data_IF_272422585521
#
_entry.id   IF_272422585521
#
_cell.length_a   1.000
_cell.length_b   1.000
_cell.length_c   1.000
_cell.angle_alpha   90.00
_cell.angle_beta   90.00
_cell.angle_gamma   90.00
#
_symmetry.space_group_name_H-M   'P 1'
#
loop_
_entity.id
_entity.type
_entity.pdbx_description
1 polymer ?
#
# COMPACT_ATOMS: atom_id res chain seq x y z
N UNK A 1 0.86 1.46 25.00
CA UNK A 1 1.61 1.48 23.04
C UNK A 1 0.21 1.13 22.42
N UNK A 2 -0.35 1.55 21.90
CA UNK A 2 -1.71 1.23 20.82
C UNK A 2 -0.61 -0.52 20.00
N UNK A 3 -1.67 -1.20 19.18
CA UNK A 3 -1.22 -2.68 18.70
C UNK A 3 -0.64 -1.86 17.74
N UNK A 4 -0.79 -0.65 17.42
CA UNK A 4 0.05 -0.38 15.64
C UNK A 4 0.79 0.47 16.01
N UNK A 5 1.20 0.79 17.37
CA UNK A 5 2.53 1.38 17.56
C UNK A 5 3.63 1.38 16.22
N UNK A 6 3.49 0.18 15.37
CA UNK A 6 4.88 -0.75 14.82
C UNK A 6 4.72 0.06 13.20
N UNK A 7 3.20 0.67 13.03
CA UNK A 7 3.15 1.44 11.56
C UNK A 7 4.06 2.91 11.52
N UNK A 8 3.83 3.22 12.20
CA UNK A 8 4.14 5.02 12.46
C UNK A 8 5.56 4.98 12.97
N UNK A 9 6.75 3.61 12.91
CA UNK A 9 8.37 3.85 13.78
C UNK A 9 9.04 4.03 13.03
N UNK A 10 8.43 4.02 11.52
CA UNK A 10 9.79 4.28 10.61
C UNK A 10 9.20 4.22 8.85
N UNK A 11 9.76 5.56 8.29
CA UNK A 11 9.34 5.43 6.56
C UNK A 11 9.01 4.47 6.21
N UNK A 12 7.95 4.26 5.13
CA UNK A 12 7.00 3.41 4.45
C UNK A 12 8.16 3.73 2.87
N UNK A 13 8.62 2.76 2.50
CA UNK A 13 9.08 3.06 1.15
C UNK A 13 7.50 2.56 0.19
N UNK A 14 7.25 3.46 -0.90
CA UNK A 14 6.44 3.45 -2.01
C UNK A 14 7.06 2.46 -3.02
N UNK A 15 5.75 1.15 -2.66
CA UNK A 15 5.98 -0.07 -4.24
C UNK A 15 7.80 -0.47 -3.78
N UNK A 16 8.48 -0.21 -2.94
CA UNK A 16 9.58 -0.91 -2.26
C UNK A 16 10.77 0.67 -2.52
N UNK A 17 11.71 0.39 -1.96
CA UNK A 17 13.00 1.15 -2.55
C UNK A 17 13.29 1.18 -4.24
N UNK A 18 12.32 1.48 -4.60
CA UNK A 18 12.84 1.93 -6.19
C UNK A 18 13.85 3.18 -6.62
N UNK A 19 13.78 2.57 -8.03
CA UNK A 19 14.75 4.07 -8.25
C UNK A 19 14.18 5.45 -9.15
N UNK A 20 12.55 5.43 -8.57
CA UNK A 20 12.04 6.13 -9.81
C UNK A 20 12.43 5.20 -11.11
N UNK A 21 11.66 4.08 -11.00
CA UNK A 21 11.73 3.03 -12.09
C UNK A 21 13.14 3.54 -13.50
N UNK A 22 14.13 3.67 -12.61
CA UNK A 22 15.46 3.85 -13.59
C UNK A 22 16.22 2.55 -14.25
N UNK A 23 16.58 1.99 -12.91
CA UNK A 23 17.32 0.51 -12.80
C UNK A 23 16.44 -0.61 -11.77
N UNK A 24 15.92 -0.11 -10.68
CA UNK A 24 15.09 -0.83 -9.90
C UNK A 24 13.90 -0.15 -9.68
N UNK A 25 12.73 -1.38 -10.05
CA UNK A 25 11.67 -1.00 -10.78
C UNK A 25 10.52 -1.16 -9.53
N UNK A 26 9.72 -0.29 -9.56
CA UNK A 26 8.29 -0.47 -8.02
C UNK A 26 7.40 -1.74 -8.38
N UNK A 27 7.51 -2.37 -7.02
CA UNK A 27 6.85 -3.58 -6.88
C UNK A 27 7.24 -4.99 -7.58
N UNK A 28 9.15 -4.82 -7.85
CA UNK A 28 9.43 -5.86 -7.94
C UNK A 28 10.30 -6.53 -6.49
N UNK A 29 10.58 -7.57 -6.23
CA UNK A 29 11.55 -8.58 -5.49
C UNK A 29 12.76 -7.87 -5.48
N UNK A 30 13.63 -6.94 -6.10
CA UNK A 30 14.71 -5.95 -6.07
C UNK A 30 14.37 -4.79 -5.17
N UNK A 31 13.48 -4.15 -5.73
CA UNK A 31 12.66 -2.90 -4.49
C UNK A 31 12.55 -3.24 -3.18
N UNK A 32 11.76 -4.76 -2.73
CA UNK A 32 11.45 -5.10 -1.87
C UNK A 32 12.88 -5.33 -0.56
N UNK A 33 13.67 -6.26 -1.57
CA UNK A 33 14.67 -6.61 -0.73
C UNK A 33 15.58 -5.08 -0.67
N UNK A 34 15.63 -4.14 -1.29
CA UNK A 34 16.21 -2.98 -1.07
C UNK A 34 16.02 -2.21 0.36
N UNK A 35 14.44 -2.21 0.13
CA UNK A 35 13.80 -1.19 1.40
C UNK A 35 14.18 -2.40 2.62
N UNK A 36 14.16 -3.44 2.67
CA UNK A 36 14.33 -4.55 3.48
C UNK A 36 15.65 -4.52 4.34
N UNK A 37 16.56 -3.76 3.31
CA UNK A 37 17.84 -3.98 3.88
C UNK A 37 18.16 -2.18 4.64
N UNK A 38 17.86 -1.97 3.78
CA UNK A 38 17.90 -0.42 3.94
C UNK A 38 16.87 -0.14 5.43
N UNK A 39 15.87 -0.86 6.33
CA UNK A 39 15.03 -0.91 7.59
C UNK A 39 13.74 0.30 7.60
N UNK A 40 13.64 0.04 6.04
CA UNK A 40 12.43 1.06 5.46
C UNK A 40 11.08 -0.14 5.79
N UNK A 41 9.76 0.25 6.36
CA UNK A 41 8.99 -0.36 6.33
C UNK A 41 8.42 -0.46 4.49
N UNK A 42 7.36 -1.40 3.92
CA UNK A 42 7.11 -1.59 2.86
C UNK A 42 5.75 -1.34 2.69
N UNK A 43 5.39 -0.28 1.55
CA UNK A 43 4.37 -0.65 0.81
C UNK A 43 3.98 -1.57 -0.56
N UNK A 44 3.35 -1.80 -0.83
CA UNK A 44 3.07 -2.49 -2.37
C UNK A 44 1.24 -2.90 -2.88
N UNK A 45 1.10 -2.34 -3.85
CA UNK A 45 -0.06 -2.49 -4.48
C UNK A 45 -0.27 -4.21 -5.10
N UNK A 46 -1.76 -4.67 -4.74
CA UNK A 46 -2.07 -5.82 -5.28
C UNK A 46 -3.49 -5.98 -6.11
N UNK A 47 -2.85 -6.96 -7.27
CA UNK A 47 -4.66 -7.01 -7.76
C UNK A 47 -4.88 -8.71 -7.80
N UNK A 48 -6.35 -8.94 -8.48
CA UNK A 48 -6.31 -10.40 -7.98
C UNK A 48 -6.92 -10.53 -9.30
N UNK A 49 -5.89 -12.12 -10.30
CA UNK A 49 -5.61 -12.57 -11.36
C UNK A 49 -7.13 -12.88 -11.36
N UNK A 50 -7.59 -13.67 -13.04
CA UNK A 50 -8.77 -14.27 -13.63
C UNK A 50 -9.04 -15.52 -12.97
N UNK A 51 -7.94 -16.22 -12.53
CA UNK A 51 -8.14 -17.61 -11.82
C UNK A 51 -7.81 -17.48 -10.01
N UNK A 52 -8.13 -16.50 -9.76
CA UNK A 52 -7.86 -15.79 -8.29
C UNK A 52 -6.68 -16.01 -7.31
N UNK A 53 -5.56 -15.95 -8.47
CA UNK A 53 -4.00 -15.63 -7.71
C UNK A 53 -4.00 -13.86 -7.41
N UNK A 54 -2.80 -13.65 -6.17
CA UNK A 54 -2.56 -12.50 -6.10
C UNK A 54 -1.60 -11.56 -6.68
N UNK A 55 -1.48 -11.06 -7.33
CA UNK A 55 -0.28 -10.51 -7.85
C UNK A 55 -0.02 -9.11 -7.38
N UNK A 56 1.58 -9.04 -7.13
CA UNK A 56 1.98 -7.60 -6.99
C UNK A 56 1.87 -6.93 -8.10
N UNK A 57 1.30 -5.55 -8.52
CA UNK A 57 1.05 -5.12 -9.49
C UNK A 57 0.34 -3.25 -9.03
N UNK A 58 0.65 -2.23 -9.79
CA UNK A 58 -0.17 -1.59 -9.47
C UNK A 58 -1.17 -0.84 -10.10
N UNK A 59 -1.12 -0.79 -11.85
CA UNK A 59 -1.55 -0.32 -12.61
C UNK A 59 -2.74 -1.42 -13.14
N UNK A 60 -4.52 -1.01 -13.14
CA UNK A 60 -5.06 -1.94 -13.83
C UNK A 60 -5.09 -2.83 -15.00
N UNK A 61 -4.07 -1.71 -16.25
CA UNK A 61 -3.90 -1.93 -17.41
C UNK A 61 -2.22 -2.14 -17.40
N UNK A 62 -1.67 -2.91 -18.68
CA UNK A 62 -0.20 -3.80 -18.44
C UNK A 62 0.58 -2.67 -19.04
N UNK A 63 0.03 -1.27 -19.67
CA UNK A 63 1.36 -0.58 -20.88
C UNK A 63 2.17 0.02 -20.13
N UNK A 64 2.24 0.72 -18.83
CA UNK A 64 3.46 1.29 -18.30
C UNK A 64 4.17 0.70 -17.81
N UNK A 65 4.20 -0.53 -17.14
CA UNK A 65 5.01 -1.48 -16.35
C UNK A 65 5.33 -2.93 -17.26
N UNK A 66 4.95 -2.98 -17.92
CA UNK A 66 4.84 -4.34 -18.62
C UNK A 66 5.06 -3.88 -20.58
N UNK A 67 4.89 -2.95 -20.90
CA UNK A 67 4.71 -2.49 -22.23
C UNK A 67 4.20 -3.04 -23.09
N UNK A 68 2.84 -3.83 -22.62
CA UNK A 68 1.78 -4.35 -23.95
C UNK A 68 0.51 -3.91 -23.07
N UNK A 69 -0.18 -3.74 -24.39
CA UNK A 69 -2.06 -3.72 -23.94
C UNK A 69 -2.68 -4.70 -23.20
N UNK A 70 -3.42 -4.70 -22.72
CA UNK A 70 -4.30 -5.67 -21.80
C UNK A 70 -4.78 -5.10 -20.35
N UNK A 71 -5.01 -6.00 -19.27
CA UNK A 71 -5.79 -5.62 -18.08
C UNK A 71 -5.05 -6.74 -17.38
N UNK A 72 -4.47 -6.34 -15.84
CA UNK A 72 -3.50 -7.83 -15.07
C UNK A 72 -5.06 -8.55 -14.61
N UNK A 73 -5.97 -7.72 -14.31
CA UNK A 73 -7.48 -8.64 -13.81
C UNK A 73 -7.77 -9.85 -14.85
N UNK A 74 -7.17 -9.60 -16.24
CA UNK A 74 -7.63 -10.44 -17.20
C UNK A 74 -6.90 -12.06 -17.30
N UNK A 75 -5.31 -11.70 -16.98
CA UNK A 75 -4.68 -12.78 -16.99
C UNK A 75 -4.53 -13.67 -15.91
N UNK A 76 -4.36 -14.74 -15.74
CA UNK A 76 -4.22 -16.08 -14.89
C UNK A 76 -2.79 -15.50 -13.79
N UNK A 77 -2.47 -16.21 -12.82
CA UNK A 77 -1.56 -15.96 -12.18
C UNK A 77 -0.45 -16.26 -12.90
N UNK A 78 -0.41 -17.18 -13.21
CA UNK A 78 1.25 -17.53 -14.65
C UNK A 78 1.19 -16.66 -16.10
N UNK A 79 0.30 -16.09 -15.63
CA UNK A 79 0.47 -15.09 -16.95
C UNK A 79 0.91 -13.79 -16.38
N UNK A 80 0.51 -13.33 -15.68
CA UNK A 80 0.72 -12.04 -14.90
C UNK A 80 2.56 -12.28 -14.38
N UNK A 81 2.37 -13.36 -13.49
CA UNK A 81 4.00 -13.70 -13.22
C UNK A 81 5.03 -13.78 -14.23
N UNK A 82 4.66 -13.76 -15.74
CA UNK A 82 5.25 -13.99 -16.82
C UNK A 82 5.77 -12.48 -17.07
N UNK A 83 5.06 -11.24 -16.65
CA UNK A 83 5.27 -10.06 -17.42
C UNK A 83 6.89 -9.77 -16.80
N UNK A 84 7.59 -9.22 -17.62
CA UNK A 84 8.60 -8.77 -17.81
C UNK A 84 8.36 -7.23 -17.26
N UNK A 85 8.90 -6.56 -15.86
CA UNK A 85 9.06 -4.95 -15.74
C UNK A 85 9.47 -3.98 -16.27
N UNK A 86 9.11 -2.94 -16.98
CA UNK A 86 10.28 -2.03 -17.41
C UNK A 86 11.39 -2.12 -18.86
N UNK A 87 11.34 -3.50 -19.12
CA UNK A 87 12.38 -4.20 -20.10
C UNK A 87 13.22 -4.73 -19.70
N UNK A 88 13.17 -5.03 -17.66
CA UNK A 88 14.28 -5.65 -17.32
C UNK A 88 13.66 -7.13 -17.39
N UNK A 89 14.31 -8.15 -16.51
CA UNK A 89 14.98 -9.65 -16.20
C UNK A 89 13.86 -9.67 -15.03
N UNK A 90 13.42 -8.14 -14.12
CA UNK A 90 12.61 -8.47 -12.93
C UNK A 90 10.90 -8.81 -13.71
N UNK A 91 10.16 -9.80 -12.92
CA UNK A 91 8.98 -9.83 -13.24
C UNK A 91 8.13 -9.50 -12.27
N UNK A 92 6.43 -9.38 -12.28
CA UNK A 92 5.47 -9.25 -11.77
C UNK A 92 5.52 -10.44 -10.40
N UNK A 93 5.89 -9.80 -9.16
CA UNK A 93 5.91 -11.00 -8.21
C UNK A 93 4.05 -11.28 -7.87
N UNK A 94 4.23 -12.60 -7.32
CA UNK A 94 3.18 -12.61 -6.02
C UNK A 94 3.22 -12.46 -4.57
N UNK A 95 2.40 -12.34 -4.04
CA UNK A 95 2.17 -11.42 -3.01
C UNK A 95 3.03 -12.76 -2.07
N UNK A 96 2.54 -13.64 -2.35
CA UNK A 96 3.40 -14.94 -1.83
C UNK A 96 5.09 -14.77 -1.88
N UNK A 97 5.50 -14.56 -3.08
CA UNK A 97 7.10 -14.31 -3.28
C UNK A 97 7.67 -13.18 -2.39
N UNK A 98 6.82 -11.93 -2.85
CA UNK A 98 7.10 -10.82 -1.82
C UNK A 98 7.05 -11.15 -0.21
N UNK A 99 6.14 -11.69 0.32
CA UNK A 99 6.01 -12.48 1.79
C UNK A 99 7.41 -13.42 2.41
N UNK A 100 7.33 -14.00 1.40
CA UNK A 100 8.90 -15.12 1.55
C UNK A 100 10.46 -14.48 1.34
N UNK A 101 10.44 -13.48 0.37
CA UNK A 101 11.38 -12.53 0.61
C UNK A 101 11.75 -11.86 2.03
N UNK A 102 10.65 -10.79 2.12
CA UNK A 102 10.92 -10.06 3.31
C UNK A 102 10.87 -10.77 4.35
N UNK A 103 10.02 -11.85 4.95
CA UNK A 103 10.42 -12.59 5.80
C UNK A 103 10.43 -12.04 7.42
N UNK A 104 9.01 -11.27 7.76
CA UNK A 104 9.21 -10.48 8.70
C UNK A 104 10.46 -9.49 9.13
N UNK A 105 11.48 -9.34 7.98
CA UNK A 105 12.27 -7.97 8.44
C UNK A 105 12.29 -6.51 8.58
N UNK A 106 11.02 -6.20 8.11
CA UNK A 106 10.66 -5.13 7.85
C UNK A 106 8.83 -4.99 7.88
N UNK A 107 8.12 -4.06 8.58
CA UNK A 107 6.44 -4.09 8.50
C UNK A 107 5.75 -4.01 6.88
N UNK A 108 4.96 -4.24 6.68
CA UNK A 108 4.39 -4.20 5.46
C UNK A 108 3.11 -3.62 5.53
N UNK A 109 2.60 -2.70 4.71
CA UNK A 109 1.10 -2.41 4.12
C UNK A 109 1.31 -2.90 2.69
N UNK A 110 -0.24 -3.46 2.39
CA UNK A 110 -0.21 -4.13 1.33
C UNK A 110 -1.71 -2.77 0.58
N UNK A 111 -1.75 -2.57 -0.03
CA UNK A 111 -2.82 -1.74 -1.00
C UNK A 111 -3.31 -2.58 -1.71
N UNK A 112 -5.19 -3.03 -1.71
CA UNK A 112 -5.73 -3.81 -2.34
C UNK A 112 -6.03 -2.98 -3.56
N UNK A 113 -5.77 -3.25 -4.72
CA UNK A 113 -6.53 -2.33 -6.32
C UNK A 113 -7.44 -3.32 -6.55
N UNK A 114 -8.70 -2.63 -6.43
CA UNK A 114 -10.23 -3.10 -6.38
C UNK A 114 -10.81 -2.96 -8.14
N UNK A 115 -11.28 -3.60 -8.54
CA UNK A 115 -11.67 -3.31 -9.99
C UNK A 115 -13.35 -4.02 -9.77
N UNK A 116 -14.11 -3.50 -9.45
CA UNK A 116 -15.36 -3.65 -9.46
C UNK A 116 -16.02 -4.68 -10.40
N UNK A 117 -16.61 -5.57 -9.80
CA UNK A 117 -16.83 -7.18 -10.52
C UNK A 117 -16.14 -7.73 -11.10
N UNK A 118 -14.63 -7.72 -10.48
CA UNK A 118 -13.55 -8.55 -11.02
C UNK A 118 -12.82 -8.58 -9.74
N UNK A 119 -13.15 -8.22 -8.73
CA UNK A 119 -11.91 -8.45 -7.52
C UNK A 119 -12.84 -9.44 -6.13
N UNK A 120 -13.33 -9.52 -7.05
CA UNK A 120 -14.40 -10.33 -5.66
C UNK A 120 -13.43 -11.70 -5.33
N UNK A 121 -13.32 -11.62 -3.98
CA UNK A 121 -12.50 -12.83 -2.72
C UNK A 121 -10.83 -12.08 -2.98
N UNK A 122 -10.96 -11.32 -3.67
CA UNK A 122 -9.38 -10.27 -3.08
C UNK A 122 -9.22 -10.20 -1.98
N UNK A 123 -10.09 -9.58 -1.27
CA UNK A 123 -9.64 -9.58 0.55
C UNK A 123 -9.72 -10.38 0.95
N UNK A 124 -10.11 -11.82 1.16
CA UNK A 124 -10.12 -12.88 1.42
C UNK A 124 -8.91 -13.92 1.04
N UNK A 125 -8.57 -13.62 -0.30
CA UNK A 125 -7.30 -14.50 -0.92
C UNK A 125 -5.59 -13.42 -0.03
N UNK A 126 -6.03 -12.53 -0.51
CA UNK A 126 -4.73 -11.68 0.50
C UNK A 126 -4.74 -11.91 1.76
N UNK A 127 -5.96 -12.20 2.83
CA UNK A 127 -6.10 -12.14 4.46
C UNK A 127 -5.44 -13.86 4.70
N UNK A 128 -6.13 -14.59 3.65
CA UNK A 128 -5.58 -16.42 3.55
C UNK A 128 -4.07 -15.77 3.84
N UNK A 129 -2.97 -15.28 2.74
CA UNK A 129 -1.45 -15.79 2.54
C UNK A 129 -1.39 -14.23 3.65
N UNK A 130 -1.77 -13.51 4.22
CA UNK A 130 -0.93 -13.01 5.54
C UNK A 130 -1.32 -13.61 6.88
N UNK A 131 -2.39 -13.98 7.38
CA UNK A 131 -2.13 -15.08 8.29
C UNK A 131 -1.14 -16.37 9.17
N UNK A 132 -0.80 -16.41 7.55
CA UNK A 132 0.24 -17.34 8.03
C UNK A 132 1.73 -16.54 7.42
N UNK A 133 1.66 -15.04 7.74
CA UNK A 133 2.77 -14.52 7.36
C UNK A 133 3.55 -14.03 9.06
N UNK A 134 4.58 -14.40 9.27
CA UNK A 134 5.60 -13.98 11.22
C UNK A 134 5.75 -12.39 11.28
N UNK A 135 5.54 -11.88 10.37
CA UNK A 135 5.79 -10.54 10.09
C UNK A 135 4.52 -9.32 10.50
N UNK A 136 4.80 -8.19 10.65
CA UNK A 136 3.90 -7.04 10.76
C UNK A 136 3.16 -6.65 9.56
N UNK A 137 2.00 -6.75 8.96
CA UNK A 137 1.56 -6.54 7.90
C UNK A 137 0.44 -5.59 8.10
N UNK A 138 -0.51 -4.92 7.66
CA UNK A 138 -1.55 -4.26 7.35
C UNK A 138 -2.04 -4.23 5.84
N UNK A 139 -3.60 -4.10 5.22
CA UNK A 139 -4.32 -3.83 4.35
C UNK A 139 -4.81 -2.97 4.52
N UNK A 140 -4.52 -1.75 2.95
CA UNK A 140 -5.38 -0.50 2.88
C UNK A 140 -6.18 -0.79 1.53
N UNK A 141 -6.84 -0.06 1.32
CA UNK A 141 -7.57 0.46 -0.40
C UNK A 141 -8.13 1.94 -0.25
N UNK A 142 -8.31 2.27 -1.56
CA UNK A 142 -9.23 3.54 -2.22
C UNK A 142 -10.46 3.28 -1.89
N UNK A 143 -10.95 1.58 -2.22
CA UNK A 143 -12.07 1.03 -2.72
C UNK A 143 -13.13 0.87 -1.51
N UNK A 144 -13.87 1.64 -1.70
CA UNK A 144 -15.11 1.54 -0.28
C UNK A 144 -15.62 0.17 -0.62
N UNK A 145 -16.13 -0.35 -1.60
CA UNK A 145 -16.52 -1.75 -1.51
C UNK A 145 -15.54 -2.95 -0.87
N UNK A 146 -13.93 -2.48 -0.57
CA UNK A 146 -13.61 -3.71 -0.05
C UNK A 146 -13.33 -3.35 0.83
N UNK A 147 -13.00 -2.22 1.63
CA UNK A 147 -12.94 -1.64 3.02
C UNK A 147 -14.45 -2.27 3.32
N UNK A 148 -15.66 -2.45 2.72
CA UNK A 148 -16.56 -2.76 3.74
C UNK A 148 -16.61 -4.32 3.99
N UNK A 149 -15.43 -4.89 3.10
CA UNK A 149 -14.85 -6.34 3.56
C UNK A 149 -14.39 -6.86 4.90
N UNK A 150 -13.70 -5.48 5.10
CA UNK A 150 -12.29 -5.79 5.62
C UNK A 150 -12.39 -6.93 7.50
N UNK A 151 -13.37 -6.17 7.34
CA UNK A 151 -14.38 -6.56 9.21
C UNK A 151 -14.94 -8.24 9.02
N UNK A 152 -14.99 -8.64 7.81
CA UNK A 152 -15.80 -9.81 7.78
C UNK A 152 -14.47 -11.30 7.17
N UNK A 153 -13.68 -10.20 5.89
CA UNK A 153 -12.61 -11.41 5.23
C UNK A 153 -11.04 -11.26 5.82
N UNK A 154 -10.96 -10.35 6.09
CA UNK A 154 -9.70 -9.94 7.00
C UNK A 154 -9.89 -9.78 8.28
N UNK A 155 -10.60 -10.56 8.91
CA UNK A 155 -10.84 -10.03 10.54
C UNK A 155 -9.20 -10.71 11.23
N UNK A 156 -9.23 -9.55 12.11
CA UNK A 156 -7.75 -9.55 13.28
C UNK A 156 -6.24 -9.13 12.03
N UNK A 157 -6.66 -8.97 10.98
CA UNK A 157 -5.43 -7.89 10.06
C UNK A 157 -5.79 -6.33 10.80
N UNK A 158 -4.62 -5.44 10.67
CA UNK A 158 -4.90 -4.11 10.73
C UNK A 158 -5.39 -3.87 9.51
N UNK A 159 -6.44 -2.51 9.36
CA UNK A 159 -6.65 -2.45 7.92
C UNK A 159 -6.84 -0.97 8.32
N UNK A 160 -6.79 -0.58 6.72
CA UNK A 160 -6.83 1.26 6.44
C UNK A 160 -7.67 1.88 5.68
N UNK A 161 -8.27 2.88 5.22
CA UNK A 161 -8.50 3.66 4.13
C UNK A 161 -7.18 4.81 3.43
N UNK A 162 -6.75 4.10 2.26
CA UNK A 162 -6.06 5.14 1.39
C UNK A 162 -7.38 6.23 0.76
N UNK A 163 -6.92 7.62 1.13
CA UNK A 163 -7.87 8.09 0.72
C UNK A 163 -7.29 9.69 0.06
N UNK A 164 -7.78 10.46 -0.57
CA UNK A 164 -7.59 11.99 -1.20
C UNK A 164 -8.93 12.56 -1.35
N UNK A 165 -8.70 14.18 -1.94
CA UNK A 165 -9.70 14.91 -1.86
C UNK A 165 -10.04 15.99 -0.62
N UNK A 166 -10.26 17.20 -1.21
CA UNK A 166 -10.34 18.69 -0.51
C UNK A 166 -11.74 18.50 -0.57
N UNK A 167 -12.83 18.05 -0.85
CA UNK A 167 -14.30 18.34 -0.77
C UNK A 167 -15.19 17.88 0.22
N UNK A 168 -15.95 18.53 0.68
CA UNK A 168 -16.84 17.92 1.63
C UNK A 168 -17.57 16.81 1.67
N UNK A 169 -17.59 16.27 0.00
CA UNK A 169 -18.13 14.85 -0.37
C UNK A 169 -17.24 14.02 -0.08
N UNK A 170 -16.02 14.37 -0.30
CA UNK A 170 -15.35 13.33 0.11
C UNK A 170 -14.90 12.88 1.30
N UNK A 171 -15.33 13.95 2.33
CA UNK A 171 -14.98 13.80 3.28
C UNK A 171 -16.68 12.67 4.82
N UNK A 172 -17.36 13.41 3.71
CA UNK A 172 -18.61 12.77 4.09
C UNK A 172 -18.18 10.89 4.02
N UNK A 173 -17.81 10.65 2.26
CA UNK A 173 -17.20 9.44 1.89
C UNK A 173 -16.34 8.39 2.74
N UNK A 174 -15.73 9.37 3.16
CA UNK A 174 -13.86 8.80 4.13
C UNK A 174 -14.81 8.66 5.69
N UNK A 175 -15.50 9.77 6.08
CA UNK A 175 -16.37 9.10 7.36
C UNK A 175 -17.11 7.97 7.44
N UNK A 176 -17.72 7.71 6.49
CA UNK A 176 -18.76 6.74 6.38
C UNK A 176 -17.66 5.28 6.50
N UNK A 177 -16.85 5.37 6.12
CA UNK A 177 -15.29 4.50 5.82
C UNK A 177 -15.01 4.05 7.78
N UNK A 178 -14.71 4.71 8.49
CA UNK A 178 -14.97 4.92 10.09
C UNK A 178 -15.62 3.83 10.39
N UNK A 179 -17.13 3.31 10.13
CA UNK A 179 -17.82 2.13 10.38
C UNK A 179 -17.16 0.61 10.21
N UNK A 180 -16.59 0.28 9.40
CA UNK A 180 -15.90 -0.52 8.46
C UNK A 180 -14.55 -1.69 9.18
N UNK A 181 -14.21 -0.84 10.55
CA UNK A 181 -13.24 -1.64 11.17
C UNK A 181 -11.80 -0.92 10.70
N UNK A 182 -11.61 0.25 9.99
CA UNK A 182 -10.36 0.40 9.51
C UNK A 182 -9.64 0.86 11.40
N UNK A 183 -8.39 0.86 10.97
CA UNK A 183 -7.45 1.30 12.63
C UNK A 183 -6.74 2.12 11.94
N UNK A 184 -6.30 2.78 10.46
CA UNK A 184 -5.41 3.59 10.53
C UNK A 184 -6.28 4.05 9.33
N UNK A 185 -5.01 5.47 8.61
CA UNK A 185 -5.77 6.44 7.48
C UNK A 185 -4.68 6.52 6.56
N UNK A 186 -4.27 6.72 5.39
CA UNK A 186 -3.53 7.10 4.43
C UNK A 186 -3.77 8.19 3.35
N UNK A 187 -3.49 9.30 3.73
CA UNK A 187 -3.83 10.23 2.74
C UNK A 187 -3.01 10.73 2.23
N UNK A 188 -3.32 11.69 0.90
CA UNK A 188 -2.82 12.09 0.06
C UNK A 188 -1.91 13.34 0.61
N UNK A 189 -0.89 13.62 0.66
CA UNK A 189 0.04 14.77 1.30
C UNK A 189 -0.58 16.40 0.38
N UNK A 190 -0.41 16.17 -0.68
CA UNK A 190 -1.10 17.75 -0.96
C UNK A 190 -2.87 18.02 -0.63
N UNK A 191 -3.52 17.59 -0.03
CA UNK A 191 -4.83 17.39 0.68
C UNK A 191 -4.52 17.60 1.90
N UNK A 192 -3.28 17.84 2.64
CA UNK A 192 -3.81 18.28 4.08
C UNK A 192 -3.52 19.47 4.15
N UNK A 193 -3.49 20.10 5.50
CA UNK A 193 -4.42 19.73 6.44
C UNK A 193 -5.51 19.55 6.37
N UNK A 194 -6.73 18.43 6.73
CA UNK A 194 -7.91 18.46 6.33
C UNK A 194 -9.15 17.82 7.39
N UNK A 195 -10.24 18.61 7.78
CA UNK A 195 -10.68 18.00 9.15
C UNK A 195 -10.87 16.81 8.99
N UNK A 196 -10.52 15.70 8.45
CA UNK A 196 -11.02 14.32 8.63
C UNK A 196 -9.87 13.62 9.16
N UNK A 197 -8.70 14.09 8.34
CA UNK A 197 -6.97 13.72 8.99
C UNK A 197 -7.07 14.26 10.50
N UNK A 198 -7.56 15.68 11.05
CA UNK A 198 -7.78 15.86 12.18
C UNK A 198 -8.24 15.37 13.16
N UNK A 199 -9.87 14.99 13.11
CA UNK A 199 -10.38 14.38 13.82
C UNK A 199 -9.99 12.89 13.84
N UNK A 200 -9.61 11.82 12.99
CA UNK A 200 -8.93 10.99 13.11
C UNK A 200 -7.55 10.73 13.93
N UNK A 201 -6.62 11.61 14.02
CA UNK A 201 -5.83 11.56 14.46
C UNK A 201 -5.91 12.19 16.33
N UNK A 202 -6.74 13.37 16.20
CA UNK A 202 -7.35 14.22 17.57
C UNK A 202 -7.97 13.59 18.97
N UNK A 203 -9.07 12.76 17.73
CA UNK A 203 -10.28 12.55 18.19
C UNK A 203 -10.13 10.97 18.62
N UNK A 204 -9.59 10.34 17.10
CA UNK A 204 -9.51 8.88 17.68
C UNK A 204 -8.37 8.46 18.12
N UNK A 205 -7.04 8.86 17.77
CA UNK A 205 -6.33 8.66 18.13
C UNK A 205 -5.87 7.23 17.71
N UNK A 206 -5.80 7.23 15.63
CA UNK A 206 -5.59 6.71 15.29
C UNK A 206 -4.57 6.85 14.57
N UNK A 207 -3.06 5.85 14.05
CA UNK A 207 -2.43 6.11 13.20
C UNK A 207 -2.62 7.02 12.00
N UNK A 208 -2.53 7.75 11.49
CA UNK A 208 -2.22 8.66 9.97
C UNK A 208 -0.88 8.74 9.11
N UNK A 209 -0.85 8.18 8.05
CA UNK A 209 0.14 8.35 7.27
C UNK A 209 -0.04 8.95 6.00
N UNK A 210 1.03 9.83 5.44
CA UNK A 210 0.87 10.81 4.05
C UNK A 210 1.41 9.80 2.97
N UNK A 211 0.96 10.03 1.95
CA UNK A 211 1.33 9.69 0.59
C UNK A 211 1.49 10.80 -0.71
N UNK A 212 2.08 11.02 -1.57
CA UNK A 212 3.23 9.90 -1.92
C UNK A 212 4.41 11.52 -1.42
N UNK A 213 5.17 11.42 -0.46
CA UNK A 213 6.71 12.21 -0.05
C UNK A 213 7.29 12.31 -1.18
N UNK A 214 8.27 13.31 -1.72
CA UNK A 214 8.98 12.92 -2.84
C UNK A 214 10.15 14.11 -2.58
N UNK A 215 10.09 14.90 -1.03
CA UNK A 215 10.95 15.69 -1.09
C UNK A 215 11.34 16.15 0.29
N UNK A 216 11.97 16.66 1.12
CA UNK A 216 12.25 17.35 2.34
C UNK A 216 10.73 18.76 2.24
N UNK A 217 11.03 19.40 1.80
CA UNK A 217 9.33 20.04 1.91
C UNK A 217 8.03 19.48 2.06
N UNK A 218 8.02 18.51 1.02
CA UNK A 218 6.39 17.73 1.40
C UNK A 218 6.82 16.80 3.04
N UNK A 219 7.72 16.30 2.98
CA UNK A 219 7.87 15.58 4.57
C UNK A 219 7.86 16.62 5.54
N UNK A 220 8.67 17.95 5.91
CA UNK A 220 8.43 18.66 6.64
C UNK A 220 6.60 18.95 6.72
N UNK A 221 6.34 19.42 5.69
CA UNK A 221 4.45 19.61 5.68
C UNK A 221 3.65 18.19 6.41
N UNK A 222 4.22 17.30 5.87
CA UNK A 222 4.04 15.46 6.57
C UNK A 222 3.94 15.86 7.79
N UNK A 223 4.98 16.15 8.72
CA UNK A 223 5.65 15.71 9.66
C UNK A 223 4.51 16.70 10.46
N UNK A 224 4.06 18.11 10.30
CA UNK A 224 3.75 18.56 11.29
C UNK A 224 1.93 18.33 10.92
N UNK A 225 0.95 17.17 10.32
CA UNK A 225 -0.75 16.98 9.84
C UNK A 225 -0.29 15.23 10.22
N UNK A 226 0.51 14.40 9.88
CA UNK A 226 0.52 12.98 10.60
C UNK A 226 1.34 12.28 11.07
N UNK A 227 1.30 10.83 11.36
CA UNK A 227 2.21 10.67 12.02
C UNK A 227 3.34 10.02 11.60
N UNK A 228 3.45 9.44 9.92
CA UNK A 228 4.28 8.72 9.57
C UNK A 228 4.23 9.17 7.98
N UNK A 229 5.30 8.66 7.55
CA UNK A 229 4.86 8.69 5.61
C UNK A 229 5.25 7.67 4.84
N UNK A 230 4.56 7.65 3.53
CA UNK A 230 5.16 6.79 2.67
C UNK A 230 5.73 7.68 1.40
N UNK A 231 6.86 7.09 0.76
CA UNK A 231 8.07 8.15 0.16
C UNK A 231 8.21 7.41 -0.65
N UNK A 232 8.84 7.98 -1.95
CA UNK A 232 9.76 7.49 -2.47
C UNK A 232 10.90 8.66 -3.27
N UNK A 233 11.83 8.26 -4.24
CA UNK A 233 12.99 9.43 -4.82
C UNK A 233 13.60 9.57 -4.24
N UNK A 234 13.46 9.26 -2.62
CA UNK A 234 14.50 10.40 -1.81
C UNK A 234 15.49 9.20 -0.34
N UNK A 235 15.98 9.61 0.21
CA UNK A 235 16.34 9.05 1.69
C UNK A 235 15.39 10.38 2.75
N UNK A 236 14.38 9.49 3.47
CA UNK A 236 13.67 11.12 4.37
C UNK A 236 14.79 10.88 5.34
N UNK A 237 15.52 9.88 6.13
CA UNK A 237 16.27 9.97 6.79
C UNK A 237 17.61 10.94 6.67
N UNK A 238 17.78 11.14 5.65
CA UNK A 238 19.04 12.31 5.47
C UNK A 238 18.60 13.51 6.13
N UNK A 239 17.32 13.67 6.12
CA UNK A 239 16.56 15.28 6.78
C UNK A 239 16.48 15.50 8.53
N UNK A 240 17.32 14.51 9.06
CA UNK A 240 17.10 14.38 10.39
C UNK A 240 18.34 14.70 11.14
N UNK A 241 19.49 14.45 9.77
CA UNK A 241 21.18 15.00 10.39
C UNK A 241 21.60 16.28 11.29
#
# INVERSE_FOLDING_TARGET
>A
MSALDWLTKQPIAHRGLHDLNQQRWENTLPAFDAAAKAGFAIECDVHLTSDGGVVVFHDDDLQRLAGREGRISELTLAQATALHIGGTTDRAPTLREMLDLVDGRVPLVVELKGIEGRDEGLVAAVAAQLRSYKGKAAIMSFDHHLIRRFSTDAAGIPAGLTAEGTRIENFEAHFSMLAHGISFVSYNVHHLPNPFIRFVREKLHMPTISWTVRDAETQRHSDLNVDQITFEGFDPRALVA
#
